data_IF_684127368667
#
_entry.id   IF_684127368667
#
_cell.length_a   1.000
_cell.length_b   1.000
_cell.length_c   1.000
_cell.angle_alpha   90.00
_cell.angle_beta   90.00
_cell.angle_gamma   90.00
#
_symmetry.space_group_name_H-M   'P 1'
#
loop_
_entity.id
_entity.type
_entity.pdbx_description
1 polymer ?
#
# COMPACT_ATOMS: atom_id res chain seq x y z
N UNK A 1 -29.58 -36.81 8.82
CA UNK A 1 -27.47 -36.71 8.86
C UNK A 1 -27.43 -35.42 8.71
N UNK A 2 -26.40 -35.27 9.14
CA UNK A 2 -25.73 -33.80 9.80
C UNK A 2 -24.73 -34.38 8.72
N UNK A 3 -24.21 -33.96 7.17
CA UNK A 3 -22.65 -34.29 6.59
C UNK A 3 -22.21 -33.59 7.42
N UNK A 4 -20.84 -34.40 8.17
CA UNK A 4 -19.83 -33.38 8.34
C UNK A 4 -18.51 -33.24 7.30
N UNK A 5 -18.28 -32.29 7.39
CA UNK A 5 -16.68 -32.35 6.54
C UNK A 5 -15.32 -32.15 7.30
N UNK A 6 -14.73 -33.10 7.11
CA UNK A 6 -13.43 -32.29 7.28
C UNK A 6 -12.32 -31.63 6.81
N UNK A 7 -11.80 -30.60 7.18
CA UNK A 7 -10.56 -29.90 6.72
C UNK A 7 -9.53 -29.77 7.36
N UNK A 8 -8.35 -29.68 6.63
CA UNK A 8 -6.89 -29.35 7.49
C UNK A 8 -7.10 -28.35 8.33
N UNK A 9 -7.68 -27.53 7.80
CA UNK A 9 -7.56 -25.83 7.93
C UNK A 9 -9.37 -25.30 7.41
N UNK A 10 -9.09 -24.19 8.65
CA UNK A 10 -10.47 -23.26 8.53
C UNK A 10 -10.36 -22.01 8.85
N UNK A 11 -10.26 -21.06 7.61
CA UNK A 11 -10.20 -20.07 7.37
C UNK A 11 -11.47 -18.77 7.77
N UNK A 12 -11.62 -17.64 8.26
CA UNK A 12 -12.77 -16.81 9.41
C UNK A 12 -12.31 -15.89 8.03
N UNK A 13 -13.33 -15.65 7.40
CA UNK A 13 -13.31 -14.26 6.26
C UNK A 13 -12.80 -14.66 4.77
N UNK A 14 -13.05 -13.77 3.74
CA UNK A 14 -12.68 -13.96 2.85
C UNK A 14 -11.86 -12.34 2.30
N UNK A 15 -11.45 -11.69 2.91
CA UNK A 15 -10.47 -10.76 2.86
C UNK A 15 -9.13 -11.04 2.18
N UNK A 16 -8.62 -9.83 1.06
CA UNK A 16 -6.91 -10.23 0.98
C UNK A 16 -6.11 -11.07 1.77
N UNK A 17 -6.09 -10.93 3.38
CA UNK A 17 -5.33 -11.59 4.28
C UNK A 17 -6.40 -13.13 4.22
N UNK A 18 -6.82 -13.53 4.45
CA UNK A 18 -7.68 -14.81 4.48
C UNK A 18 -7.49 -15.67 3.60
N UNK A 19 -7.83 -14.97 1.89
CA UNK A 19 -7.58 -15.49 0.98
C UNK A 19 -6.06 -15.85 0.33
N UNK A 20 -5.63 -15.27 0.90
CA UNK A 20 -3.58 -15.10 0.98
C UNK A 20 -3.38 -16.96 2.04
N UNK A 21 -3.78 -16.57 3.10
CA UNK A 21 -3.94 -17.64 4.12
C UNK A 21 -4.10 -19.11 3.30
N UNK A 22 -5.63 -18.76 2.87
CA UNK A 22 -6.43 -19.76 2.25
C UNK A 22 -5.53 -20.71 0.43
N UNK A 23 -5.19 -19.91 0.13
CA UNK A 23 -4.31 -20.02 -1.47
C UNK A 23 -2.89 -20.41 -0.89
N UNK A 24 -2.12 -20.18 0.50
CA UNK A 24 -1.38 -20.53 0.75
C UNK A 24 -1.06 -22.06 1.48
N UNK A 25 -2.16 -22.40 2.17
CA UNK A 25 -2.35 -23.60 2.89
C UNK A 25 -2.84 -24.61 1.58
N UNK A 26 -3.85 -24.29 0.90
CA UNK A 26 -4.07 -25.18 -0.65
C UNK A 26 -2.93 -25.52 -1.35
N UNK A 27 -1.57 -24.57 -1.80
CA UNK A 27 -0.75 -24.66 -2.67
C UNK A 27 0.46 -26.01 -1.82
N UNK A 28 -0.22 -25.96 -0.71
CA UNK A 28 0.74 -26.77 0.37
C UNK A 28 0.31 -28.44 0.50
N UNK A 29 -0.98 -28.40 -0.70
CA UNK A 29 -1.71 -29.81 -0.96
C UNK A 29 -2.41 -29.93 0.71
N UNK A 30 -3.08 -28.83 1.58
CA UNK A 30 -3.92 -28.91 2.42
C UNK A 30 -5.21 -29.00 2.08
N UNK A 31 -6.37 -29.43 2.55
CA UNK A 31 -7.92 -29.08 2.13
C UNK A 31 -8.19 -27.82 3.37
N UNK A 32 -9.04 -26.35 2.64
CA UNK A 32 -9.54 -25.56 3.18
C UNK A 32 -10.95 -25.04 3.09
N UNK A 33 -10.88 -24.77 4.02
CA UNK A 33 -12.72 -24.23 3.81
C UNK A 33 -12.42 -22.38 4.20
N UNK A 34 -13.20 -21.77 3.60
CA UNK A 34 -13.18 -20.36 3.74
C UNK A 34 -14.51 -20.31 4.34
N UNK A 35 -14.81 -19.53 5.07
CA UNK A 35 -16.79 -18.79 5.85
C UNK A 35 -16.55 -17.69 5.60
N UNK A 36 -17.25 -16.92 5.10
CA UNK A 36 -17.68 -15.27 4.59
C UNK A 36 -18.99 -15.27 5.06
N UNK A 37 -18.86 -14.22 6.20
CA UNK A 37 -20.42 -13.86 6.78
C UNK A 37 -21.49 -13.25 5.75
N UNK A 38 -20.39 -12.25 4.89
CA UNK A 38 -21.12 -11.42 3.70
C UNK A 38 -21.71 -12.21 2.60
N UNK A 39 -22.49 -11.74 1.90
CA UNK A 39 -22.76 -12.26 0.42
C UNK A 39 -21.76 -12.37 -0.34
N UNK A 40 -20.54 -11.29 -0.81
CA UNK A 40 -19.74 -11.48 -1.18
C UNK A 40 -18.33 -11.36 -0.67
N UNK A 41 -17.53 -11.94 -1.64
CA UNK A 41 -15.93 -12.16 -0.89
C UNK A 41 -15.46 -10.82 -1.36
N UNK A 42 -14.04 -10.80 -0.51
CA UNK A 42 -13.12 -9.96 -0.93
C UNK A 42 -12.92 -8.80 0.39
N UNK A 43 -13.58 -9.15 1.45
CA UNK A 43 -13.68 -7.97 2.30
C UNK A 43 -13.34 -6.13 2.35
N UNK A 44 -12.49 -5.65 2.23
CA UNK A 44 -12.50 -4.50 2.09
C UNK A 44 -11.74 -4.25 0.45
N UNK A 45 -12.23 -4.96 0.16
CA UNK A 45 -12.12 -4.94 -1.64
C UNK A 45 -12.90 -5.16 -2.52
N UNK A 46 -14.08 -4.52 -1.67
CA UNK A 46 -15.45 -5.03 -2.67
C UNK A 46 -15.79 -3.67 -3.33
N UNK A 47 -16.55 -3.78 -4.69
CA UNK A 47 -16.82 -2.84 -5.29
C UNK A 47 -18.82 -3.06 -5.58
N UNK A 48 -19.27 -2.06 -5.68
CA UNK A 48 -20.73 -2.02 -5.56
C UNK A 48 -21.75 -0.46 -6.02
N UNK A 49 -22.86 -0.53 -6.88
CA UNK A 49 -23.76 0.62 -7.41
C UNK A 49 -23.91 1.12 -5.84
N UNK A 50 -23.10 2.51 -5.79
CA UNK A 50 -23.17 2.64 -4.22
C UNK A 50 -24.42 4.63 -4.38
N UNK A 51 -24.13 4.94 -5.76
CA UNK A 51 -24.79 6.01 -6.11
C UNK A 51 -25.99 5.88 -7.31
N UNK A 52 -25.26 6.17 -8.52
CA UNK A 52 -26.45 6.22 -9.48
C UNK A 52 -26.61 4.62 -10.16
N UNK A 53 -27.01 4.23 -10.96
CA UNK A 53 -27.34 2.56 -11.68
C UNK A 53 -25.76 3.44 -12.61
N UNK A 54 -25.00 1.89 -13.06
CA UNK A 54 -24.23 2.01 -13.89
C UNK A 54 -22.52 2.77 -13.41
N UNK A 55 -22.83 3.39 -11.95
CA UNK A 55 -21.45 3.66 -11.41
C UNK A 55 -20.52 2.81 -10.16
N UNK A 56 -20.13 2.04 -10.80
CA UNK A 56 -19.42 1.29 -9.66
C UNK A 56 -18.50 2.00 -8.68
N UNK A 57 -18.44 1.83 -7.64
CA UNK A 57 -17.58 1.94 -6.23
C UNK A 57 -16.82 1.25 -6.04
N UNK A 58 -15.60 1.33 -5.30
CA UNK A 58 -15.24 0.46 -4.76
C UNK A 58 -15.69 0.77 -2.68
N UNK A 59 -16.54 -0.18 -2.33
CA UNK A 59 -16.46 -0.08 -1.18
C UNK A 59 -15.73 0.85 -0.07
N UNK A 60 -14.34 0.24 0.54
CA UNK A 60 -13.32 0.70 1.09
C UNK A 60 -11.86 1.08 0.57
N UNK A 61 -11.40 -0.22 0.03
CA UNK A 61 -10.02 -0.13 -0.44
C UNK A 61 -10.17 0.26 -2.13
N UNK A 62 -9.94 1.93 -2.48
CA UNK A 62 -9.44 1.91 -3.81
C UNK A 62 -8.58 1.88 -4.36
N UNK A 63 -6.92 1.95 -3.92
CA UNK A 63 -5.89 1.79 -4.01
C UNK A 63 -4.77 1.34 -3.65
N UNK A 64 -4.22 0.20 -4.21
CA UNK A 64 -3.35 -1.25 -3.78
C UNK A 64 -2.12 -0.99 -3.91
N UNK A 65 -1.28 0.01 -3.67
CA UNK A 65 0.29 -0.08 -3.49
C UNK A 65 1.36 -1.05 -2.78
N UNK A 66 0.55 -1.39 -2.18
CA UNK A 66 1.03 -2.56 -0.81
C UNK A 66 0.70 -4.42 -1.59
N UNK A 67 -0.18 -4.56 -2.54
CA UNK A 67 -0.32 -5.18 -3.17
C UNK A 67 0.51 -5.55 -4.33
N UNK A 68 0.71 -4.60 -5.16
CA UNK A 68 1.52 -4.43 -5.81
C UNK A 68 2.94 -4.51 -5.70
N UNK A 69 3.49 -3.88 -4.12
CA UNK A 69 4.75 -4.56 -3.79
C UNK A 69 5.11 -5.90 -2.81
N UNK A 70 3.64 -6.34 -2.85
CA UNK A 70 3.81 -7.53 -2.33
C UNK A 70 4.64 -8.96 -2.89
N UNK A 71 5.23 -9.28 -1.87
CA UNK A 71 6.06 -10.30 -2.30
C UNK A 71 5.22 -11.78 -2.74
N UNK A 72 4.01 -12.00 -1.60
CA UNK A 72 3.00 -12.85 -1.59
C UNK A 72 2.46 -12.74 -3.19
N UNK A 73 1.23 -11.38 -3.49
CA UNK A 73 0.71 -11.54 -4.34
C UNK A 73 1.41 -11.05 -5.98
N UNK A 74 2.74 -10.95 -5.82
CA UNK A 74 3.60 -10.90 -7.22
C UNK A 74 3.81 -12.66 -7.15
N UNK A 75 3.73 -13.44 -6.33
CA UNK A 75 3.99 -14.55 -6.97
C UNK A 75 2.95 -15.49 -6.96
N UNK A 76 2.10 -15.18 -7.33
CA UNK A 76 0.82 -15.40 -7.32
C UNK A 76 0.13 -14.81 -9.33
N UNK A 77 -0.09 -15.88 -10.02
CA UNK A 77 -0.74 -15.70 -11.53
C UNK A 77 -1.46 -14.91 -12.02
N UNK A 78 -2.01 -13.83 -10.89
CA UNK A 78 -3.32 -12.91 -10.73
C UNK A 78 -3.84 -12.61 -12.38
N UNK A 79 -2.68 -12.09 -13.17
CA UNK A 79 -3.31 -12.08 -14.52
C UNK A 79 -3.97 -12.65 -15.28
N UNK A 80 -3.26 -13.98 -14.66
CA UNK A 80 -4.18 -15.00 -15.47
C UNK A 80 -5.76 -15.40 -14.90
N UNK A 81 -5.66 -14.32 -13.83
CA UNK A 81 -7.70 -14.40 -13.04
C UNK A 81 -8.11 -13.19 -13.01
N UNK A 82 -7.73 -12.64 -14.53
CA UNK A 82 -8.36 -11.42 -14.93
C UNK A 82 -7.84 -9.84 -13.79
N UNK A 83 -6.76 -10.09 -12.72
CA UNK A 83 -5.99 -8.83 -12.44
C UNK A 83 -5.30 -8.01 -13.62
N UNK A 84 -6.27 -6.73 -13.54
CA UNK A 84 -4.97 -5.70 -14.64
C UNK A 84 -4.82 -4.46 -13.16
N UNK A 85 -3.97 -4.12 -13.36
CA UNK A 85 -3.35 -2.59 -12.79
C UNK A 85 -3.09 -1.78 -13.60
N UNK A 86 -4.32 -0.75 -13.37
CA UNK A 86 -4.47 0.26 -13.45
C UNK A 86 -3.55 1.53 -13.16
N UNK A 87 -2.85 2.17 -13.38
CA UNK A 87 -2.17 3.38 -13.28
C UNK A 87 -2.72 4.53 -13.61
N UNK A 88 -3.03 5.83 -12.91
CA UNK A 88 -3.49 7.06 -13.34
C UNK A 88 -2.09 7.50 -13.53
N UNK A 89 -2.34 8.76 -14.23
CA UNK A 89 -1.08 9.53 -14.67
C UNK A 89 -0.30 10.40 -13.46
N UNK A 90 -1.40 11.10 -12.19
CA UNK A 90 -0.26 11.47 -11.14
C UNK A 90 -1.39 10.32 -10.07
N UNK A 91 -0.70 9.64 -9.26
CA UNK A 91 -0.64 8.75 -8.45
C UNK A 91 -1.70 9.50 -6.97
N UNK A 92 -1.67 10.37 -6.68
CA UNK A 92 -2.75 11.19 -5.94
C UNK A 92 -2.23 12.87 -5.65
N UNK A 93 -3.35 13.73 -5.61
CA UNK A 93 -3.03 15.72 -5.58
C UNK A 93 -3.54 15.61 -4.17
N UNK A 94 -2.81 16.89 -3.39
CA UNK A 94 -3.61 17.14 -2.22
C UNK A 94 -4.01 18.87 -2.72
N UNK A 95 -4.68 18.78 -2.90
CA UNK A 95 -5.55 20.79 -2.88
C UNK A 95 -4.69 21.09 -2.07
N UNK A 96 -4.45 22.53 -1.90
CA UNK A 96 -3.81 23.88 -1.27
C UNK A 96 -4.87 25.32 -1.05
N UNK A 97 -4.82 25.61 0.29
CA UNK A 97 -5.33 26.66 0.33
C UNK A 97 -5.75 27.72 -0.23
N UNK A 98 -4.31 27.83 -1.05
CA UNK A 98 -4.55 29.06 -1.82
C UNK A 98 -5.10 28.25 -3.32
N UNK A 99 -5.54 27.13 -3.47
CA UNK A 99 -6.38 26.81 -4.76
C UNK A 99 -5.45 26.08 -5.70
N UNK A 100 -4.62 25.92 -5.24
CA UNK A 100 -3.92 25.32 -6.59
C UNK A 100 -3.73 23.65 -5.73
N UNK A 101 -2.73 23.14 -6.28
CA UNK A 101 -2.42 21.62 -5.34
C UNK A 101 -0.92 20.53 -6.15
N UNK A 102 -0.99 20.19 -5.31
CA UNK A 102 0.55 19.39 -5.30
C UNK A 102 0.18 18.01 -5.62
N UNK A 103 0.89 17.19 -6.80
CA UNK A 103 0.77 15.96 -7.29
C UNK A 103 1.53 14.69 -6.60
N UNK A 104 1.56 13.86 -6.76
CA UNK A 104 2.87 12.50 -6.63
C UNK A 104 2.34 12.37 -8.26
N UNK A 105 3.51 12.47 -8.86
CA UNK A 105 3.70 11.92 -9.75
C UNK A 105 4.77 10.86 -10.25
N UNK A 106 4.74 9.93 -11.47
CA UNK A 106 5.35 8.62 -11.26
C UNK A 106 6.82 8.44 -11.26
N UNK A 107 7.30 9.49 -11.64
CA UNK A 107 9.09 9.92 -11.12
C UNK A 107 9.01 11.07 -9.79
N UNK A 108 10.12 10.50 -9.22
CA UNK A 108 10.73 11.53 -8.42
C UNK A 108 11.55 12.88 -9.14
N UNK A 109 11.66 13.03 -10.47
CA UNK A 109 11.85 13.72 -11.05
C UNK A 109 10.89 15.16 -11.38
N UNK A 110 9.53 14.41 -11.55
CA UNK A 110 9.01 14.42 -11.98
C UNK A 110 8.16 15.79 -10.70
N UNK A 111 7.75 14.67 -9.86
CA UNK A 111 7.03 15.34 -8.37
C UNK A 111 8.01 16.20 -8.04
N UNK A 112 9.24 15.97 -7.99
CA UNK A 112 10.56 17.44 -7.18
C UNK A 112 10.24 18.64 -8.06
N UNK A 113 9.87 18.61 -9.49
CA UNK A 113 9.91 19.44 -9.96
C UNK A 113 9.15 20.70 -9.58
N UNK A 114 7.46 19.96 -9.45
CA UNK A 114 6.61 20.69 -8.60
C UNK A 114 6.65 21.44 -7.52
N UNK A 115 7.71 20.96 -6.70
CA UNK A 115 8.09 21.16 -5.38
C UNK A 115 9.02 22.91 -4.69
N UNK A 116 9.62 23.49 -6.27
CA UNK A 116 10.04 24.76 -6.04
C UNK A 116 11.73 24.50 -5.31
N UNK A 117 11.21 25.08 -3.85
CA UNK A 117 12.75 25.40 -3.59
C UNK A 117 12.99 24.18 -2.66
N UNK A 118 12.26 22.71 -2.58
CA UNK A 118 12.30 21.56 -2.09
C UNK A 118 12.61 20.57 -2.71
N UNK A 119 13.24 20.85 -4.28
CA UNK A 119 13.33 20.12 -5.22
C UNK A 119 14.10 19.04 -4.63
N UNK A 120 15.31 19.57 -4.36
CA UNK A 120 16.76 18.73 -4.37
C UNK A 120 16.36 18.51 -2.91
N UNK A 121 15.36 18.73 -2.24
CA UNK A 121 15.42 18.15 -0.52
C UNK A 121 14.63 16.42 -1.12
N UNK A 122 13.50 16.58 -1.57
CA UNK A 122 12.63 15.80 -1.82
C UNK A 122 13.33 14.61 -2.67
N UNK A 123 14.22 14.77 -3.86
CA UNK A 123 14.74 14.24 -4.35
C UNK A 123 15.93 13.03 -3.09
N UNK A 124 16.62 13.79 -2.59
CA UNK A 124 17.87 13.38 -1.75
C UNK A 124 17.24 12.15 -0.34
N UNK A 125 15.76 12.93 -0.17
CA UNK A 125 15.24 11.85 0.61
C UNK A 125 14.57 10.73 0.01
N UNK A 126 14.12 10.74 -1.20
CA UNK A 126 13.05 9.68 -1.55
C UNK A 126 14.28 8.97 -2.75
N UNK A 127 15.12 9.41 -3.40
CA UNK A 127 16.17 8.82 -4.19
C UNK A 127 16.93 7.21 -3.79
N UNK A 128 17.26 7.37 -2.78
CA UNK A 128 17.97 6.48 -2.00
C UNK A 128 16.90 5.50 -1.37
N UNK A 129 15.61 5.72 -0.97
CA UNK A 129 14.65 4.73 -0.99
C UNK A 129 14.10 3.76 -2.18
N UNK A 130 13.92 4.93 -3.23
CA UNK A 130 13.38 3.47 -4.11
C UNK A 130 14.69 3.16 -5.28
N UNK A 131 16.07 3.97 -4.62
CA UNK A 131 16.50 2.40 -5.46
C UNK A 131 16.93 1.36 -4.74
N UNK A 132 16.50 1.51 -3.58
CA UNK A 132 16.46 0.04 -3.31
C UNK A 132 15.50 -0.67 -2.34
N UNK A 133 14.14 -0.05 -3.04
CA UNK A 133 13.49 -0.29 -3.26
C UNK A 133 12.90 -2.16 -2.62
N UNK A 134 13.41 -2.71 -3.86
CA UNK A 134 13.36 -4.43 -4.14
C UNK A 134 13.84 -4.69 -2.63
N UNK A 135 14.55 -4.43 -1.70
CA UNK A 135 15.23 -5.09 -1.14
C UNK A 135 14.30 -4.91 0.67
N UNK A 136 13.77 -3.46 0.35
CA UNK A 136 13.04 -2.88 2.13
C UNK A 136 11.89 -3.45 1.57
N UNK A 137 11.35 -3.50 0.61
CA UNK A 137 9.99 -3.88 0.20
C UNK A 137 9.70 -5.82 1.01
N UNK A 138 10.55 -6.63 0.31
CA UNK A 138 11.13 -7.97 0.97
C UNK A 138 10.95 -8.12 2.43
N UNK A 139 11.65 -7.00 2.80
CA UNK A 139 12.14 -6.96 4.25
C UNK A 139 11.10 -6.79 5.35
N UNK A 140 10.37 -5.77 4.80
CA UNK A 140 9.04 -5.24 5.25
C UNK A 140 7.79 -5.59 5.06
N UNK A 141 7.24 -6.57 4.09
CA UNK A 141 6.58 -7.17 3.78
C UNK A 141 6.36 -7.92 3.70
N UNK A 142 7.70 -8.95 3.63
CA UNK A 142 7.86 -10.54 4.09
C UNK A 142 7.88 -10.90 5.25
N UNK A 143 7.31 -12.29 5.43
CA UNK A 143 7.68 -13.04 7.24
C UNK A 143 8.82 -12.05 7.81
N UNK A 144 8.99 -12.24 9.29
CA UNK A 144 9.72 -11.80 9.87
C UNK A 144 11.31 -12.70 9.82
N UNK A 145 12.18 -12.19 9.91
CA UNK A 145 13.52 -12.30 9.35
C UNK A 145 14.63 -11.21 9.72
N UNK A 146 15.67 -11.72 9.83
CA UNK A 146 17.09 -10.72 9.97
C UNK A 146 16.91 -10.00 8.50
N UNK A 147 17.03 -8.77 8.28
CA UNK A 147 17.01 -8.20 6.81
C UNK A 147 18.07 -8.36 5.95
N UNK A 148 17.83 -8.63 5.11
CA UNK A 148 18.83 -9.25 3.94
C UNK A 148 19.84 -7.70 3.91
N UNK A 149 19.11 -6.62 3.69
CA UNK A 149 20.60 -5.48 3.43
C UNK A 149 20.40 -4.94 4.46
N UNK A 150 20.63 -5.08 5.65
CA UNK A 150 20.81 -4.34 7.29
C UNK A 150 21.15 -2.93 7.31
N UNK A 151 22.04 -2.06 5.96
CA UNK A 151 22.39 -0.91 6.12
C UNK A 151 20.90 0.15 5.36
N UNK A 152 20.36 -0.69 4.75
CA UNK A 152 19.62 0.04 4.03
C UNK A 152 18.01 0.12 4.94
N UNK A 153 17.77 -0.70 5.67
CA UNK A 153 16.71 -0.83 6.93
C UNK A 153 17.19 -0.58 7.70
N UNK A 154 18.11 0.08 8.29
CA UNK A 154 18.67 0.82 9.38
C UNK A 154 18.52 2.30 8.89
N UNK A 155 18.56 2.30 7.70
CA UNK A 155 18.64 3.70 7.15
C UNK A 155 17.03 4.20 7.13
N UNK A 156 16.52 2.80 6.41
CA UNK A 156 15.21 3.52 6.28
C UNK A 156 14.26 3.48 7.81
N UNK A 157 14.98 2.82 8.81
CA UNK A 157 14.00 2.69 10.13
C UNK A 157 14.13 3.59 10.91
N UNK A 158 15.71 4.64 10.73
CA UNK A 158 15.74 5.93 11.56
C UNK A 158 14.98 7.12 10.88
N UNK A 159 14.76 6.97 9.22
CA UNK A 159 13.73 8.09 9.14
C UNK A 159 11.84 7.47 9.56
N UNK A 160 11.66 6.59 9.52
CA UNK A 160 10.13 5.90 9.70
C UNK A 160 10.03 5.91 11.30
N UNK A 161 10.93 6.00 12.28
CA UNK A 161 10.41 5.80 13.74
C UNK A 161 10.29 7.21 13.76
N UNK A 162 10.93 8.50 13.23
CA UNK A 162 10.55 10.42 13.54
C UNK A 162 9.33 10.75 13.20
N UNK A 163 8.86 11.01 14.03
CA UNK A 163 7.08 11.35 13.88
C UNK A 163 7.42 12.36 12.34
N UNK A 164 5.90 12.30 11.47
CA UNK A 164 6.37 12.63 10.33
C UNK A 164 6.20 14.39 10.49
N UNK A 165 5.71 14.91 11.13
CA UNK A 165 5.58 16.66 11.25
C UNK A 165 6.95 17.04 11.55
N UNK A 166 7.95 16.78 12.46
CA UNK A 166 9.05 16.87 13.00
C UNK A 166 10.26 16.43 11.44
N UNK A 167 9.78 15.57 10.78
CA UNK A 167 10.89 14.79 9.89
C UNK A 167 10.33 15.92 8.20
N UNK A 168 8.91 16.38 8.42
CA UNK A 168 8.52 16.93 7.13
C UNK A 168 9.23 18.30 7.35
N UNK A 169 8.96 18.88 8.97
CA UNK A 169 9.77 20.38 9.09
C UNK A 169 11.15 20.55 9.05
N UNK A 170 11.81 19.36 9.27
CA UNK A 170 13.22 19.01 8.91
C UNK A 170 13.46 19.28 7.95
N UNK A 171 13.35 18.70 6.61
CA UNK A 171 13.72 18.55 5.54
C UNK A 171 12.99 19.34 4.63
N UNK A 172 11.27 20.13 4.57
CA UNK A 172 11.43 20.86 3.94
C UNK A 172 10.65 22.22 3.84
N UNK A 173 11.05 23.05 3.28
CA UNK A 173 10.89 24.56 3.65
C UNK A 173 9.54 25.35 3.20
N UNK A 174 9.22 24.36 2.26
CA UNK A 174 7.62 24.96 1.49
C UNK A 174 6.65 24.35 1.55
N UNK A 175 5.40 24.62 1.57
CA UNK A 175 4.14 24.33 1.78
C UNK A 175 3.69 22.97 1.38
N UNK A 176 4.05 22.90 -0.11
CA UNK A 176 3.63 21.77 -1.22
C UNK A 176 4.74 20.83 -0.50
N UNK A 177 5.55 20.51 -0.48
CA UNK A 177 6.67 19.74 -0.44
C UNK A 177 6.11 19.02 1.35
N UNK A 178 5.78 20.04 2.60
CA UNK A 178 5.18 19.48 3.39
C UNK A 178 4.06 18.62 3.57
N UNK A 179 2.90 19.59 2.65
CA UNK A 179 1.51 19.16 2.65
C UNK A 179 1.60 17.77 2.05
N UNK A 180 2.74 17.22 0.81
CA UNK A 180 2.52 16.05 -0.23
C UNK A 180 2.97 15.00 1.06
N UNK A 181 3.71 15.34 1.57
CA UNK A 181 4.30 14.53 2.73
C UNK A 181 3.84 14.34 4.05
N UNK A 182 3.48 14.93 4.51
CA UNK A 182 1.96 14.88 5.64
C UNK A 182 0.69 13.89 4.91
N UNK A 183 0.13 14.12 3.73
CA UNK A 183 -0.85 13.65 3.79
C UNK A 183 -0.63 12.18 2.73
N UNK A 184 0.68 11.61 2.65
CA UNK A 184 1.00 10.54 2.26
C UNK A 184 1.34 9.63 3.64
N UNK A 185 1.70 10.52 4.57
CA UNK A 185 1.85 9.57 6.43
C UNK A 185 0.67 9.72 6.58
N UNK A 186 -0.54 10.17 6.41
CA UNK A 186 -1.88 10.39 7.33
C UNK A 186 -2.31 9.13 7.00
N UNK A 187 -1.72 8.27 5.74
CA UNK A 187 -2.09 7.00 5.67
C UNK A 187 -1.92 5.93 6.38
N UNK A 188 -0.69 6.27 7.61
CA UNK A 188 -0.29 5.38 9.15
C UNK A 188 -1.80 5.36 9.69
N UNK A 189 -2.81 6.45 9.56
CA UNK A 189 -3.82 6.52 10.35
C UNK A 189 -3.21 6.99 11.71
N UNK A 190 -1.89 7.49 11.77
CA UNK A 190 -1.28 8.04 13.06
C UNK A 190 -1.41 9.16 13.36
N UNK A 191 -1.20 10.02 14.39
CA UNK A 191 -1.61 11.19 14.49
C UNK A 191 0.52 12.02 13.97
N UNK A 192 0.11 12.60 13.40
CA UNK A 192 1.66 13.46 12.31
C UNK A 192 3.15 13.67 13.76
N UNK A 193 2.22 14.34 14.69
CA UNK A 193 3.02 14.37 15.46
C UNK A 193 3.98 13.05 16.25
N UNK A 194 3.53 11.57 16.20
CA UNK A 194 3.75 10.80 16.99
C UNK A 194 4.56 9.65 16.52
#
# INVERSE_FOLDING_TARGET
MVQSYAYDSVIVGSGPNGLAAAITMAQNGRSVAVFEAEENIGGSVRSADLTLPGFVHDICSAVYPLAIGSPFFRSLPLAQHGLEWVQPPAALAHPLDDGTAVTLERSIAETASALGSDRDAYRKLMSPLLANWDGLDADLLGPPRLPRHPWNFTRFGLLAIQPARRLAESRFRGARARALFAGLAAHSMLPLEK
#
